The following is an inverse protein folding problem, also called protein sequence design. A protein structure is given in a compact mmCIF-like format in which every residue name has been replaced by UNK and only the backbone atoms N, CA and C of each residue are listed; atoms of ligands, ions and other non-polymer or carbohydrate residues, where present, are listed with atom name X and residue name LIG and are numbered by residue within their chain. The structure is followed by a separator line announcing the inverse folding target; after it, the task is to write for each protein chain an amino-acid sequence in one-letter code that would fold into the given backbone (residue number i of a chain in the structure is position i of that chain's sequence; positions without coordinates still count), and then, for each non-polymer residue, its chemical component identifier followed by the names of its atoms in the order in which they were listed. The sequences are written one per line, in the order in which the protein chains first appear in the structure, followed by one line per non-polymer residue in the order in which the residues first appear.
data_IF_034555060074
#
_entry.id   IF_034555060074
#
_cell.length_a   1.000
_cell.length_b   1.000
_cell.length_c   1.000
_cell.angle_alpha   90.00
_cell.angle_beta   90.00
_cell.angle_gamma   90.00
#
_symmetry.space_group_name_H-M   'P 1'
#
loop_
_entity.id
_entity.type
_entity.pdbx_description
1 polymer ?
#
# COMPACT_ATOMS: atom_id res chain seq x y z
N UNK A 1 -20.47 -6.58 -11.03
CA UNK A 1 -19.53 -6.64 -10.68
C UNK A 1 -20.08 -5.08 -9.37
N UNK A 2 -20.05 -5.27 -8.58
CA UNK A 2 -20.62 -3.76 -7.57
C UNK A 2 -19.89 -3.17 -7.60
N UNK A 3 -20.62 -1.92 -7.65
CA UNK A 3 -20.20 -0.47 -7.53
C UNK A 3 -19.49 -0.37 -6.47
N UNK A 4 -20.28 -0.25 -5.61
CA UNK A 4 -19.66 -0.07 -4.04
C UNK A 4 -17.80 -0.53 -3.96
N UNK A 5 -18.15 -1.78 -4.12
CA UNK A 5 -16.51 -2.83 -3.92
C UNK A 5 -15.45 -2.06 -4.56
N UNK A 6 -16.05 -1.53 -5.82
CA UNK A 6 -15.03 -0.64 -7.23
C UNK A 6 -14.26 0.70 -6.56
N UNK A 7 -15.55 1.64 -5.76
CA UNK A 7 -15.18 2.45 -5.26
C UNK A 7 -14.40 2.66 -4.04
N UNK A 8 -14.62 1.78 -2.71
CA UNK A 8 -14.23 1.24 -1.91
C UNK A 8 -12.85 0.64 -2.15
N UNK A 9 -12.43 -0.62 -3.18
CA UNK A 9 -10.79 -0.19 -3.93
C UNK A 9 -10.14 0.67 -4.14
N UNK A 10 -10.58 1.61 -5.03
CA UNK A 10 -10.06 3.11 -5.27
C UNK A 10 -9.64 3.97 -4.20
N UNK A 11 -10.12 3.76 -2.90
CA UNK A 11 -9.79 4.69 -2.17
C UNK A 11 -9.21 3.99 -0.97
N UNK A 12 -8.84 2.63 -0.99
CA UNK A 12 -7.76 2.02 -0.28
C UNK A 12 -6.52 2.28 -1.11
N UNK A 13 -7.00 1.61 -2.44
CA UNK A 13 -5.56 2.06 -3.67
C UNK A 13 -4.71 3.75 -3.37
N UNK A 14 -5.69 4.65 -3.48
CA UNK A 14 -5.26 6.07 -2.88
C UNK A 14 -4.77 6.14 -1.71
N UNK A 15 -5.49 5.52 -0.77
CA UNK A 15 -4.65 5.82 0.28
C UNK A 15 -3.32 4.94 0.49
N UNK A 16 -3.15 3.76 0.01
CA UNK A 16 -1.92 3.31 0.20
C UNK A 16 -0.64 4.21 -0.58
N UNK A 17 -1.31 4.60 -1.73
CA UNK A 17 -0.04 6.01 -2.46
C UNK A 17 0.03 6.58 -1.10
N UNK A 18 -0.84 7.57 -1.19
CA UNK A 18 -1.16 8.99 0.23
C UNK A 18 0.32 8.46 1.37
N UNK A 19 -0.35 7.35 2.09
CA UNK A 19 0.26 7.22 3.45
C UNK A 19 1.63 5.78 2.73
N UNK A 20 1.95 5.79 1.87
CA UNK A 20 2.99 5.50 1.86
C UNK A 20 4.17 6.97 1.62
N UNK A 21 3.89 7.75 0.83
CA UNK A 21 4.28 9.05 0.96
C UNK A 21 4.46 9.87 2.00
N UNK A 22 3.70 10.01 2.76
CA UNK A 22 3.23 10.76 4.30
C UNK A 22 3.27 10.35 5.51
N UNK A 23 3.29 9.40 5.32
CA UNK A 23 2.87 8.19 7.03
C UNK A 23 1.53 9.12 7.39
N UNK A 24 0.98 7.51 8.15
CA UNK A 24 0.05 7.67 8.62
C UNK A 24 -0.98 8.82 9.26
N UNK A 25 -0.05 9.27 10.21
CA UNK A 25 0.09 10.22 11.35
C UNK A 25 -0.06 11.46 10.68
N UNK A 26 0.55 12.05 9.44
CA UNK A 26 0.68 13.49 9.02
C UNK A 26 -0.49 13.53 7.56
N UNK A 27 -0.98 12.17 7.09
CA UNK A 27 -2.07 11.74 6.45
C UNK A 27 -2.95 13.14 6.59
N UNK A 28 -3.69 13.62 6.28
CA UNK A 28 -5.33 13.95 6.23
C UNK A 28 -6.17 13.33 5.38
N UNK A 29 -7.68 12.96 5.69
CA UNK A 29 -8.70 12.06 5.18
C UNK A 29 -8.70 12.69 4.00
N UNK A 30 -8.38 14.43 3.95
CA UNK A 30 -8.86 14.85 3.41
C UNK A 30 -8.26 14.98 1.71
N UNK A 31 -6.82 14.82 1.95
CA UNK A 31 -5.80 14.22 1.09
C UNK A 31 -6.35 13.77 0.38
N UNK A 32 -6.68 12.08 0.69
CA UNK A 32 -7.49 11.03 0.18
C UNK A 32 -9.00 11.55 -0.61
N UNK A 33 -9.74 12.07 0.20
CA UNK A 33 -10.89 12.76 -0.61
C UNK A 33 -11.03 13.48 -1.85
N UNK A 34 -9.68 14.53 -1.78
CA UNK A 34 -9.53 15.13 -2.84
C UNK A 34 -8.69 14.04 -4.07
N UNK A 35 -7.67 13.31 -3.49
CA UNK A 35 -7.57 12.08 -4.49
C UNK A 35 -8.11 11.83 -5.30
N UNK A 36 -8.66 10.82 -4.74
CA UNK A 36 -10.07 10.38 -4.93
C UNK A 36 -11.21 11.03 -5.94
N UNK A 37 -11.41 11.96 -5.30
CA UNK A 37 -12.59 12.89 -5.90
C UNK A 37 -13.53 11.90 -5.84
N UNK A 38 -13.81 11.68 -4.21
CA UNK A 38 -14.75 11.31 -3.35
C UNK A 38 -15.54 12.60 -2.38
N UNK A 39 -17.17 12.34 -1.89
CA UNK A 39 -17.36 13.43 -1.30
C UNK A 39 -16.75 12.84 0.75
N UNK A 40 -16.73 13.52 1.05
CA UNK A 40 -16.67 12.90 2.80
C UNK A 40 -17.87 11.92 3.67
N UNK A 41 -18.58 12.19 2.84
CA UNK A 41 -20.12 11.10 3.32
C UNK A 41 -20.29 9.92 2.41
N UNK A 42 -19.34 9.55 1.40
CA UNK A 42 -18.90 8.33 0.92
C UNK A 42 -17.96 7.93 1.69
N UNK A 43 -16.73 8.36 1.75
CA UNK A 43 -15.72 7.88 2.30
C UNK A 43 -16.19 7.22 3.96
N UNK A 44 -16.85 7.85 4.54
CA UNK A 44 -17.76 7.64 5.66
C UNK A 44 -18.24 6.23 6.02
N UNK A 45 -18.93 6.70 4.54
CA UNK A 45 -19.69 5.26 4.42
C UNK A 45 -18.89 3.84 4.36
N UNK A 46 -17.98 3.67 3.66
CA UNK A 46 -16.98 2.61 3.35
C UNK A 46 -16.11 2.62 5.09
N UNK A 47 -15.23 3.53 5.42
CA UNK A 47 -14.47 3.33 6.88
C UNK A 47 -15.33 4.58 7.74
N UNK A 48 -15.42 3.85 8.99
CA UNK A 48 -16.30 4.68 10.15
C UNK A 48 -15.43 5.68 10.75
N UNK A 49 -13.48 5.15 10.36
CA UNK A 49 -12.60 5.94 11.22
C UNK A 49 -11.44 5.93 10.18
N UNK A 50 -10.73 6.85 10.72
CA UNK A 50 -9.28 6.91 10.08
C UNK A 50 -8.56 5.66 10.00
N UNK A 51 -8.53 4.92 11.34
CA UNK A 51 -7.80 3.28 11.85
C UNK A 51 -8.64 2.34 11.40
N UNK A 52 -9.85 2.02 10.84
CA UNK A 52 -10.35 1.27 10.08
C UNK A 52 -9.53 1.67 8.48
N UNK A 53 -9.72 2.92 8.13
CA UNK A 53 -9.07 2.84 6.74
C UNK A 53 -7.70 2.72 6.75
N UNK A 54 -7.03 3.01 7.73
CA UNK A 54 -5.42 2.55 7.89
C UNK A 54 -5.35 1.28 7.67
N UNK A 55 -6.24 0.71 8.29
CA UNK A 55 -6.10 -0.88 8.17
C UNK A 55 -7.04 -1.96 7.20
N UNK A 56 -7.39 -1.02 6.35
CA UNK A 56 -7.70 -2.05 5.13
C UNK A 56 -6.65 -1.39 3.60
N UNK A 57 -5.56 0.13 4.20
CA UNK A 57 -4.78 -0.10 3.70
C UNK A 57 -3.64 -1.01 3.85
N UNK A 58 -3.22 -1.20 5.23
CA UNK A 58 -2.27 -1.87 5.61
C UNK A 58 -2.71 -3.40 4.92
N UNK A 59 -3.77 -3.99 5.08
CA UNK A 59 -4.27 -5.41 4.40
C UNK A 59 -3.69 -5.32 2.91
N UNK A 60 -4.01 -4.39 1.92
CA UNK A 60 -4.04 -4.54 0.75
C UNK A 60 -2.50 -4.03 0.61
N UNK A 61 -1.70 -3.77 1.15
CA UNK A 61 -0.42 -3.91 1.27
C UNK A 61 0.59 -4.88 1.71
N UNK A 62 0.16 -5.70 2.23
CA UNK A 62 0.31 -7.08 2.65
C UNK A 62 -0.32 -7.86 1.53
N UNK A 63 -0.91 -7.85 0.83
CA UNK A 63 -1.84 -8.63 0.20
C UNK A 63 -0.44 -8.71 -1.20
N UNK A 64 0.04 -7.13 -1.67
CA UNK A 64 0.77 -7.15 -2.52
C UNK A 64 1.91 -7.43 -1.89
N UNK A 65 2.64 -7.10 -1.40
CA UNK A 65 4.29 -7.55 -0.46
C UNK A 65 4.10 -9.25 -0.80
N UNK A 66 3.19 -10.15 -0.28
CA UNK A 66 3.21 -11.44 -0.36
C UNK A 66 2.97 -11.56 -1.79
N UNK A 67 2.59 -11.55 -2.60
CA UNK A 67 2.22 -11.83 -4.23
C UNK A 67 3.34 -11.13 -4.92
N UNK A 68 3.95 -10.01 -4.33
CA UNK A 68 5.41 -9.92 -4.70
C UNK A 68 6.58 -11.05 -4.50
N UNK A 69 6.65 -11.27 -3.02
CA UNK A 69 7.83 -12.03 -2.46
C UNK A 69 7.65 -13.68 -3.12
N UNK A 70 6.35 -13.83 -3.22
CA UNK A 70 5.69 -15.18 -4.17
C UNK A 70 6.53 -15.07 -5.27
N UNK A 71 6.45 -13.72 -6.13
CA UNK A 71 6.23 -13.93 -7.53
C UNK A 71 8.15 -14.45 -7.95
N UNK A 72 9.17 -14.01 -6.59
CA UNK A 72 10.32 -14.33 -6.53
C UNK A 72 10.70 -15.69 -6.32
N UNK A 73 10.13 -16.21 -5.14
CA UNK A 73 10.07 -17.44 -4.33
C UNK A 73 9.39 -18.52 -5.61
N UNK A 74 8.64 -18.54 -6.29
CA UNK A 74 8.08 -19.29 -6.66
C UNK A 74 9.30 -19.42 -8.01
N UNK A 75 10.36 -18.45 -8.52
CA UNK A 75 10.98 -19.14 -9.72
C UNK A 75 12.07 -20.65 -9.39
N UNK A 76 11.88 -21.97 -10.45
CA UNK A 76 12.67 -22.73 -9.86
C UNK A 76 13.83 -22.84 -10.64
N UNK A 77 13.94 -21.71 -11.66
CA UNK A 77 14.96 -22.08 -12.17
C UNK A 77 16.77 -21.36 -11.02
N UNK A 78 16.05 -20.89 -9.75
CA UNK A 78 17.12 -20.25 -8.82
C UNK A 78 16.87 -21.35 -7.99
N UNK A 79 18.01 -21.16 -7.17
CA UNK A 79 17.92 -21.60 -6.23
C UNK A 79 17.40 -21.12 -4.98
N UNK A 80 16.73 -21.82 -3.78
CA UNK A 80 16.43 -20.70 -2.59
C UNK A 80 17.05 -19.73 -2.01
N UNK A 81 18.18 -19.62 -2.12
CA UNK A 81 19.26 -19.03 -1.66
C UNK A 81 19.52 -17.82 -2.62
N UNK A 82 19.55 -18.16 -4.03
CA UNK A 82 19.47 -17.34 -4.67
C UNK A 82 17.99 -16.45 -5.11
N UNK A 83 17.32 -16.91 -5.11
CA UNK A 83 15.75 -16.43 -4.67
C UNK A 83 15.62 -15.25 -3.84
N UNK A 84 16.01 -15.49 -2.85
CA UNK A 84 16.16 -14.70 -1.17
C UNK A 84 16.61 -13.43 -1.69
N UNK A 85 17.89 -13.66 -2.53
CA UNK A 85 19.37 -12.56 -2.84
C UNK A 85 18.02 -11.88 -3.84
N UNK A 86 18.17 -12.27 -4.69
CA UNK A 86 17.76 -11.46 -5.52
C UNK A 86 16.01 -10.41 -5.26
N UNK A 87 15.33 -11.16 -4.49
CA UNK A 87 14.09 -10.54 -3.79
C UNK A 87 14.53 -9.59 -2.75
N UNK A 88 15.42 -9.35 -2.10
CA UNK A 88 16.43 -8.88 -0.71
C UNK A 88 17.10 -7.42 -1.76
N UNK A 89 17.78 -7.79 -3.09
CA UNK A 89 18.14 -6.77 -3.98
C UNK A 89 18.00 -5.70 -4.69
N UNK A 90 16.58 -6.72 -5.43
CA UNK A 90 15.17 -5.76 -5.97
C UNK A 90 14.49 -4.92 -5.23
N UNK A 91 14.08 -5.69 -4.05
CA UNK A 91 13.34 -4.54 -2.56
C UNK A 91 14.45 -3.07 -2.51
N UNK A 92 15.69 -3.53 -2.19
CA UNK A 92 16.73 -2.51 -1.93
C UNK A 92 17.02 -1.79 -3.05
N UNK A 93 16.88 -1.86 -4.46
CA UNK A 93 17.16 -0.76 -5.31
C UNK A 93 15.80 -0.27 -5.35
N UNK A 94 14.91 -0.92 -5.31
CA UNK A 94 13.55 0.01 -5.18
C UNK A 94 13.75 0.96 -4.09
N UNK A 95 13.67 0.83 -2.93
CA UNK A 95 14.10 1.80 -1.34
C UNK A 95 14.72 2.98 -2.13
N UNK A 96 16.03 2.52 -3.10
CA UNK A 96 16.97 3.44 -3.35
C UNK A 96 16.54 4.60 -4.50
N UNK A 97 16.01 4.07 -5.29
CA UNK A 97 15.11 4.94 -6.86
C UNK A 97 14.21 6.06 -6.15
N UNK A 98 13.14 5.23 -4.99
CA UNK A 98 12.29 6.66 -4.33
C UNK A 98 13.34 7.53 -3.67
N UNK A 99 14.41 7.44 -3.57
CA UNK A 99 15.60 8.25 -2.64
C UNK A 99 15.22 8.55 -1.43
N UNK A 100 14.31 7.34 -0.53
CA UNK A 100 14.47 7.07 0.62
C UNK A 100 12.66 8.16 0.78
N UNK A 101 11.89 8.95 -0.63
CA UNK A 101 11.25 9.57 -0.26
C UNK A 101 9.71 9.12 0.36
N UNK A 102 9.31 7.62 0.04
CA UNK A 102 8.70 6.99 0.36
C UNK A 102 9.03 6.18 1.84
N UNK A 103 10.15 5.89 1.78
CA UNK A 103 10.86 5.03 2.89
C UNK A 103 10.34 3.53 2.82
N UNK A 104 10.31 3.12 4.15
CA UNK A 104 9.58 1.93 4.70
C UNK A 104 8.12 2.14 4.45
N UNK A 105 6.71 1.59 4.04
CA UNK A 105 5.85 1.89 4.25
C UNK A 105 5.32 1.08 5.43
N UNK A 106 6.18 0.21 6.23
CA UNK A 106 5.47 0.05 7.38
C UNK A 106 6.24 1.40 8.51
N UNK A 107 6.96 1.79 8.40
CA UNK A 107 7.72 2.53 9.22
C UNK A 107 6.87 3.59 8.98
N UNK A 108 6.64 3.99 8.29
CA UNK A 108 5.33 5.38 7.77
C UNK A 108 4.02 4.98 8.58
N UNK A 109 3.84 3.99 8.48
CA UNK A 109 2.29 3.70 9.31
C UNK A 109 2.69 4.20 10.87
N UNK A 110 3.65 4.01 11.50
CA UNK A 110 3.88 4.65 12.76
C UNK A 110 3.47 6.04 13.39
#
# INVERSE_FOLDING_TARGET
MDTRNTTRDEIIRVGLEILGEKGFNSCGIDAVLKTAKIPKGSFYYYFPSKEEFGLAVLDLFAVQAKAHAESYLQDKSLTPMARLRRYLTDVAAEIEQDGCARGCFLGNMT
#
